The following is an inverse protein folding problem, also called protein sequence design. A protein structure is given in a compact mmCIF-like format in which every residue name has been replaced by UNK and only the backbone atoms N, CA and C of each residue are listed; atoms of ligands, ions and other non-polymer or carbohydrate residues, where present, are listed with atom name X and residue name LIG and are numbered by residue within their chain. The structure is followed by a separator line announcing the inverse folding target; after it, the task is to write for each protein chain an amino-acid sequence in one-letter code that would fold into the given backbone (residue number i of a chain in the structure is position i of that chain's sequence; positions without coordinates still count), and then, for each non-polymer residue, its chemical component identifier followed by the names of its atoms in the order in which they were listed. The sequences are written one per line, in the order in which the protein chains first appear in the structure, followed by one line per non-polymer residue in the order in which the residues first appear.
data_IF_486184340743
#
_entry.id   IF_486184340743
#
_cell.length_a   1.000
_cell.length_b   1.000
_cell.length_c   1.000
_cell.angle_alpha   90.00
_cell.angle_beta   90.00
_cell.angle_gamma   90.00
#
_symmetry.space_group_name_H-M   'P 1'
#
loop_
_entity.id
_entity.type
_entity.pdbx_description
1 polymer ?
#
# COMPACT_ATOMS: atom_id res chain seq x y z
N UNK A 1 14.91 1.83 -19.92
CA UNK A 1 13.79 1.06 -18.70
C UNK A 1 12.99 0.85 -19.41
N UNK A 2 13.28 -0.49 -19.80
CA UNK A 2 12.15 -1.20 -19.54
C UNK A 2 11.11 -1.62 -18.84
N UNK A 3 9.73 -1.31 -18.87
CA UNK A 3 9.33 -1.26 -17.51
C UNK A 3 8.85 -3.32 -17.05
N UNK A 4 9.02 -3.23 -15.90
CA UNK A 4 8.86 -4.71 -15.30
C UNK A 4 7.50 -5.20 -15.93
N UNK A 5 7.34 -6.81 -15.94
CA UNK A 5 5.91 -6.87 -16.44
C UNK A 5 5.11 -6.65 -15.48
N UNK A 6 3.80 -7.29 -15.34
CA UNK A 6 2.67 -6.38 -14.42
C UNK A 6 3.03 -7.69 -13.32
N UNK A 7 3.16 -8.41 -13.20
CA UNK A 7 3.49 -9.55 -12.17
C UNK A 7 4.37 -8.98 -11.14
N UNK A 8 6.03 -8.79 -11.84
CA UNK A 8 7.13 -8.18 -11.39
C UNK A 8 6.72 -6.81 -10.45
N UNK A 9 6.03 -6.01 -11.43
CA UNK A 9 5.93 -4.79 -10.60
C UNK A 9 5.12 -5.04 -8.90
N UNK A 10 3.81 -5.96 -9.62
CA UNK A 10 3.08 -5.74 -8.43
C UNK A 10 3.61 -6.70 -6.73
N UNK A 11 4.44 -7.94 -7.28
CA UNK A 11 5.58 -8.27 -6.03
C UNK A 11 6.69 -7.45 -5.66
N UNK A 12 7.30 -6.39 -6.33
CA UNK A 12 7.81 -5.16 -5.29
C UNK A 12 7.45 -4.40 -4.98
N UNK A 13 6.12 -4.09 -5.78
CA UNK A 13 5.47 -2.77 -4.84
C UNK A 13 4.85 -3.64 -3.40
N UNK A 14 4.27 -4.65 -3.78
CA UNK A 14 3.56 -5.60 -2.30
C UNK A 14 4.53 -5.36 -1.31
N UNK A 15 5.91 -6.00 -1.87
CA UNK A 15 6.80 -6.58 -1.27
C UNK A 15 7.66 -5.31 -0.15
N UNK A 16 7.82 -4.38 -1.60
CA UNK A 16 8.54 -3.06 -0.48
C UNK A 16 6.97 -2.22 0.33
N UNK A 17 5.96 -2.69 0.12
CA UNK A 17 5.01 -1.77 0.99
C UNK A 17 4.84 -3.05 2.21
N UNK A 18 5.25 -4.39 1.71
CA UNK A 18 5.11 -5.25 3.67
C UNK A 18 6.26 -4.62 3.96
N UNK A 19 7.04 -4.77 3.64
CA UNK A 19 8.50 -4.42 4.59
C UNK A 19 8.28 -3.29 5.33
N UNK A 20 8.09 -2.13 4.79
CA UNK A 20 7.31 -0.83 5.01
C UNK A 20 6.57 -0.77 6.43
N UNK A 21 5.51 -1.70 6.03
CA UNK A 21 4.66 -1.76 7.59
C UNK A 21 5.54 -2.66 8.24
N UNK A 22 5.87 -3.54 8.20
CA UNK A 22 6.72 -4.22 8.94
C UNK A 22 7.41 -3.61 10.33
N UNK A 23 8.07 -2.63 9.24
CA UNK A 23 9.52 -1.78 10.04
C UNK A 23 8.86 -0.54 10.93
N UNK A 24 7.62 -0.02 10.45
CA UNK A 24 6.76 0.36 10.88
C UNK A 24 5.90 -0.12 12.21
N UNK A 25 5.67 -1.32 12.66
CA UNK A 25 4.84 -2.14 13.25
C UNK A 25 6.12 -2.29 14.52
N UNK A 26 7.35 -2.36 14.28
CA UNK A 26 8.33 -2.61 15.03
C UNK A 26 8.83 -1.62 15.44
N UNK A 27 8.57 -0.43 14.94
CA UNK A 27 8.93 1.31 15.38
C UNK A 27 8.02 1.43 16.73
N UNK A 28 6.68 1.01 16.46
CA UNK A 28 5.47 1.71 17.41
C UNK A 28 5.65 1.09 18.58
N UNK A 29 6.54 -0.21 18.59
CA UNK A 29 6.66 -0.88 19.57
C UNK A 29 7.30 -0.69 20.65
N UNK A 30 8.34 0.48 20.19
CA UNK A 30 9.32 1.24 21.07
C UNK A 30 8.78 2.68 21.31
N UNK A 31 7.84 3.42 20.71
CA UNK A 31 7.32 4.47 20.83
C UNK A 31 5.74 4.67 20.56
N UNK A 32 5.14 4.82 22.01
CA UNK A 32 3.54 4.97 22.28
C UNK A 32 2.84 5.90 20.98
N UNK A 33 3.93 7.14 20.83
CA UNK A 33 3.49 8.13 19.17
C UNK A 33 3.17 7.58 18.32
N UNK A 34 4.01 6.35 17.93
CA UNK A 34 3.94 5.86 16.65
C UNK A 34 2.62 4.86 16.43
N UNK A 35 2.63 4.25 17.61
CA UNK A 35 1.34 3.56 17.36
C UNK A 35 0.33 3.93 17.21
N UNK A 36 0.04 5.37 18.01
CA UNK A 36 -1.47 6.01 17.64
C UNK A 36 -1.70 6.39 15.98
N UNK A 37 -0.26 6.36 15.09
CA UNK A 37 -0.27 7.11 13.91
C UNK A 37 -0.59 5.70 13.10
N UNK A 38 -0.42 4.21 13.77
CA UNK A 38 -0.15 3.11 12.75
C UNK A 38 -1.81 3.08 11.63
N UNK A 39 -2.45 3.43 12.36
CA UNK A 39 -3.51 3.79 11.17
C UNK A 39 -3.13 4.87 9.99
N UNK A 40 -2.62 5.85 10.25
CA UNK A 40 -2.46 6.54 9.39
C UNK A 40 -1.28 6.47 8.32
N UNK A 41 -0.15 6.18 8.75
CA UNK A 41 1.11 5.32 8.07
C UNK A 41 0.77 4.37 7.59
N UNK A 42 -0.02 3.12 8.03
CA UNK A 42 -0.66 2.12 7.39
C UNK A 42 -1.06 2.39 6.12
N UNK A 43 -1.98 3.46 6.13
CA UNK A 43 -2.44 4.02 4.74
C UNK A 43 -2.10 4.35 3.88
N UNK A 44 -0.95 5.16 4.49
CA UNK A 44 0.27 5.99 3.77
C UNK A 44 0.96 5.26 3.18
N UNK A 45 1.37 4.00 3.58
CA UNK A 45 2.64 3.12 2.81
C UNK A 45 1.28 2.25 2.14
N UNK A 46 0.33 1.95 2.21
CA UNK A 46 -0.85 1.33 1.02
C UNK A 46 -1.06 2.14 0.03
N UNK A 47 -0.95 3.80 0.22
CA UNK A 47 -1.57 4.17 -0.94
C UNK A 47 -0.22 4.66 -1.75
N UNK A 48 1.34 4.21 -1.46
CA UNK A 48 2.62 4.53 -2.08
C UNK A 48 2.64 3.48 -2.59
N UNK A 49 2.61 1.83 -2.09
CA UNK A 49 1.98 0.79 -2.45
C UNK A 49 1.57 0.50 -4.23
N UNK A 50 0.44 1.01 -3.61
CA UNK A 50 -0.62 1.26 -5.19
C UNK A 50 -0.05 1.80 -5.93
N UNK A 51 0.26 2.90 -5.56
CA UNK A 51 0.83 4.01 -6.36
C UNK A 51 2.07 3.51 -7.45
N UNK A 52 3.11 2.85 -6.84
CA UNK A 52 4.67 2.14 -7.42
C UNK A 52 3.75 0.95 -8.13
N UNK A 53 2.78 0.21 -8.17
CA UNK A 53 2.38 -0.83 -8.80
C UNK A 53 1.74 0.29 -9.95
N UNK A 54 0.96 1.24 -9.62
CA UNK A 54 0.24 1.97 -11.20
C UNK A 54 1.53 2.09 -12.16
N UNK A 55 2.51 3.29 -11.12
CA UNK A 55 3.91 3.64 -11.91
C UNK A 55 4.48 2.44 -12.90
N UNK A 56 4.62 1.41 -12.30
CA UNK A 56 5.42 0.60 -12.58
C UNK A 56 4.92 -0.47 -13.78
N UNK A 57 3.44 -1.00 -13.85
CA UNK A 57 2.86 -1.66 -14.40
C UNK A 57 2.18 -0.98 -15.80
N UNK A 58 2.61 0.87 -15.54
CA UNK A 58 2.18 1.74 -16.38
C UNK A 58 0.37 1.63 -16.82
N UNK A 59 0.00 1.09 -15.91
CA UNK A 59 -1.42 0.34 -16.42
C UNK A 59 -2.81 1.47 -16.56
N UNK A 60 -3.66 0.97 -17.05
CA UNK A 60 -4.49 1.83 -17.64
C UNK A 60 -5.46 2.38 -15.99
N UNK A 61 -6.29 3.23 -16.15
CA UNK A 61 -7.06 3.74 -14.96
C UNK A 61 -7.85 2.45 -14.13
N UNK A 62 -8.62 1.71 -14.61
CA UNK A 62 -9.05 0.86 -13.91
C UNK A 62 -8.19 -0.46 -13.78
N UNK A 63 -7.28 -0.75 -14.45
CA UNK A 63 -6.59 -1.75 -13.68
C UNK A 63 -5.29 -1.02 -12.51
N UNK A 64 -4.90 0.22 -13.25
CA UNK A 64 -4.63 0.85 -11.88
C UNK A 64 -4.84 0.76 -9.82
N UNK A 65 -6.57 1.49 -10.22
CA UNK A 65 -7.07 0.84 -9.41
C UNK A 65 -7.52 -0.57 -8.24
N UNK A 66 -7.29 -1.05 -9.74
CA UNK A 66 -7.39 -2.69 -8.76
C UNK A 66 -6.11 -3.03 -8.49
N UNK A 67 -5.23 -3.39 -9.00
CA UNK A 67 -3.99 -3.51 -8.83
C UNK A 67 -3.98 -2.91 -7.61
N UNK A 68 -3.84 -1.78 -7.47
CA UNK A 68 -3.68 -0.55 -6.52
C UNK A 68 -4.08 -1.16 -4.75
N UNK A 69 -5.60 -1.44 -5.27
CA UNK A 69 -6.70 -2.06 -4.20
C UNK A 69 -5.43 -3.45 -3.48
N UNK A 70 -5.40 -4.02 -4.10
CA UNK A 70 -5.00 -5.77 -4.06
C UNK A 70 -3.41 -5.57 -3.52
N UNK A 71 -2.50 -4.31 -4.23
CA UNK A 71 -1.17 -4.41 -3.62
C UNK A 71 -1.45 -3.95 -2.05
N UNK A 72 -2.32 -2.54 -2.00
CA UNK A 72 -2.73 -1.74 -0.17
C UNK A 72 -3.31 -2.81 0.52
N UNK A 73 -4.17 -3.36 0.12
CA UNK A 73 -5.08 -4.60 0.80
C UNK A 73 -4.05 -5.83 1.39
N UNK A 74 -3.41 -6.30 0.10
CA UNK A 74 -2.56 -7.39 0.73
C UNK A 74 -0.73 -7.03 1.59
N UNK A 75 -0.55 -5.52 1.23
CA UNK A 75 0.59 -5.00 2.09
C UNK A 75 0.04 -4.63 3.64
N UNK A 76 -1.34 -4.29 3.62
CA UNK A 76 -2.18 -3.80 5.16
C UNK A 76 -2.57 -4.95 5.77
N UNK A 77 -2.73 -5.88 5.21
CA UNK A 77 -3.18 -6.87 5.88
C UNK A 77 -2.06 -7.74 6.53
N UNK A 78 -0.97 -8.45 6.02
CA UNK A 78 -0.08 -8.74 6.43
C UNK A 78 0.49 -7.61 7.35
N UNK A 79 0.78 -6.60 7.49
CA UNK A 79 1.43 -5.79 8.52
C UNK A 79 0.32 -5.49 9.67
N UNK A 80 -1.06 -5.46 9.93
CA UNK A 80 -1.75 -5.19 10.54
C UNK A 80 -2.09 -6.76 11.41
N UNK A 81 -1.63 -7.93 10.68
CA UNK A 81 -1.75 -9.43 10.89
C UNK A 81 -0.54 -9.49 12.13
N UNK A 82 0.62 -8.92 11.70
CA UNK A 82 1.76 -8.68 12.61
C UNK A 82 1.56 -8.02 13.51
N UNK A 83 1.09 -7.30 13.77
CA UNK A 83 0.79 -6.11 14.71
C UNK A 83 -0.36 -6.83 15.77
N UNK A 84 -0.77 -7.76 15.63
CA UNK A 84 -2.32 -8.22 15.87
C UNK A 84 -1.18 -9.34 16.63
N UNK A 85 -0.31 -10.16 15.81
CA UNK A 85 0.23 -11.42 16.73
C UNK A 85 1.46 -10.91 17.71
N UNK A 86 1.78 -9.44 17.62
CA UNK A 86 2.71 -8.93 18.59
C UNK A 86 1.97 -8.07 19.92
N UNK A 87 0.74 -8.22 19.77
CA UNK A 87 -0.38 -7.78 20.56
C UNK A 87 -0.47 -6.46 20.62
N UNK A 88 -0.25 -5.37 19.66
CA UNK A 88 0.08 -4.44 19.51
C UNK A 88 -1.18 -3.59 19.40
N UNK A 89 -2.28 -4.27 18.84
CA UNK A 89 -3.59 -3.41 18.28
C UNK A 89 -4.52 -4.63 18.45
N UNK A 90 -6.13 -4.43 18.64
CA UNK A 90 -6.81 -5.36 18.77
C UNK A 90 -7.70 -5.89 17.21
N UNK A 91 -8.11 -6.90 17.40
CA UNK A 91 -8.32 -7.84 16.29
C UNK A 91 -9.16 -7.38 15.22
N UNK A 92 -10.30 -6.22 15.90
CA UNK A 92 -10.63 -5.39 15.41
C UNK A 92 -10.03 -4.29 14.11
N UNK A 93 -9.12 -4.09 14.40
CA UNK A 93 -8.48 -2.81 13.49
C UNK A 93 -7.88 -4.34 11.97
N UNK A 94 -8.01 -5.41 12.12
CA UNK A 94 -7.32 -6.29 11.22
C UNK A 94 -8.09 -6.22 10.23
N UNK A 95 -9.38 -6.02 10.64
CA UNK A 95 -10.89 -5.73 9.36
C UNK A 95 -10.71 -4.24 8.90
N UNK A 96 -10.98 -3.84 9.76
CA UNK A 96 -11.24 -1.87 9.49
C UNK A 96 -9.75 -1.45 8.65
N UNK A 97 -8.92 -1.59 9.01
CA UNK A 97 -7.39 -1.53 8.84
C UNK A 97 -6.85 -2.15 7.47
N UNK A 98 -7.20 -3.27 7.31
CA UNK A 98 -7.40 -3.91 5.74
C UNK A 98 -8.07 -3.50 4.94
N UNK A 99 -9.45 -3.10 4.69
CA UNK A 99 -10.55 -2.45 4.40
C UNK A 99 -10.15 -1.37 3.67
N UNK A 100 -9.45 -0.46 4.85
CA UNK A 100 -9.25 0.98 4.69
C UNK A 100 -7.85 0.99 4.09
N UNK A 101 -6.71 -0.01 3.95
CA UNK A 101 -5.39 0.05 3.52
C UNK A 101 -5.67 -0.33 1.80
N UNK A 102 -6.83 -1.23 1.49
CA UNK A 102 -7.41 -1.46 0.28
C UNK A 102 -7.77 -0.19 -0.56
N UNK A 103 -9.09 0.23 0.23
CA UNK A 103 -9.43 1.72 -0.51
C UNK A 103 -8.13 2.65 -0.94
N UNK A 104 -7.01 3.01 0.16
CA UNK A 104 -6.37 3.91 -0.03
C UNK A 104 -5.50 3.51 -1.17
N UNK A 105 -4.62 2.07 -1.21
CA UNK A 105 -4.26 1.81 -2.31
C UNK A 105 -4.78 1.59 -3.54
N UNK A 106 -5.94 1.80 -3.93
CA UNK A 106 -6.92 2.05 -4.81
C UNK A 106 -6.91 3.69 -5.09
N UNK A 107 -6.98 4.33 -4.51
CA UNK A 107 -6.52 6.23 -4.22
C UNK A 107 -5.40 6.38 -4.87
N UNK A 108 -4.02 5.38 -4.42
CA UNK A 108 -2.64 5.84 -4.73
C UNK A 108 -2.68 5.55 -5.76
N UNK A 109 -3.24 4.23 -6.62
CA UNK A 109 -3.07 3.44 -7.97
C UNK A 109 -3.58 4.87 -9.21
N UNK A 110 -4.78 5.37 -8.30
CA UNK A 110 -5.65 5.88 -9.56
C UNK A 110 -5.15 7.30 -9.71
N UNK A 111 -4.76 7.94 -8.42
CA UNK A 111 -3.74 8.89 -8.71
C UNK A 111 -2.45 8.99 -9.33
N UNK A 112 -2.05 7.97 -9.02
CA UNK A 112 -0.30 7.75 -10.06
C UNK A 112 -0.78 7.69 -11.22
N UNK A 113 -1.58 6.46 -12.06
CA UNK A 113 -2.49 6.73 -13.15
C UNK A 113 -2.86 7.88 -13.73
N UNK A 114 -3.53 8.64 -13.02
CA UNK A 114 -3.90 10.53 -13.31
C UNK A 114 -2.54 11.18 -13.92
N UNK A 115 -1.87 11.34 -12.76
CA UNK A 115 -0.50 12.02 -12.99
C UNK A 115 0.22 11.55 -14.05
N UNK A 116 0.68 10.07 -14.51
CA UNK A 116 1.16 9.68 -15.35
C UNK A 116 0.62 9.66 -16.96
N UNK A 117 -1.23 9.84 -17.20
CA UNK A 117 -1.80 9.93 -18.25
C UNK A 117 -1.62 11.32 -18.50
N UNK A 118 -1.68 12.46 -17.55
CA UNK A 118 -1.48 13.54 -18.26
C UNK A 118 -0.06 14.37 -18.35
N UNK A 119 1.14 13.56 -17.87
CA UNK A 119 2.31 13.39 -18.30
C UNK A 119 2.54 13.39 -20.07
N UNK A 120 1.61 11.93 -20.36
CA UNK A 120 1.79 10.92 -21.71
C UNK A 120 0.88 12.47 -22.64
N UNK A 121 0.40 13.46 -22.15
CA UNK A 121 -0.51 13.88 -22.89
C UNK A 121 0.29 15.33 -23.33
N UNK A 122 1.25 15.97 -22.80
CA UNK A 122 1.72 16.76 -22.64
C UNK A 122 3.40 17.06 -23.11
N UNK A 123 3.82 15.74 -23.41
CA UNK A 123 5.36 15.18 -24.04
C UNK A 123 4.76 15.02 -25.51
#
# INVERSE_FOLDING_TARGET
MERPTETRAMMNAAGIGTILQLVMVIAGNFSPAVASLFAVLGMLISMIAGGMYAAWAGAARSRAAGGGAIAGGVCGLIGIAASVAMGDVETSLLLFGTASSAVTGAIGGLLTSAVLGRRKALA
#
